data_IF_253346491500
#
_entry.id   IF_253346491500
#
_cell.length_a   1.000
_cell.length_b   1.000
_cell.length_c   1.000
_cell.angle_alpha   90.00
_cell.angle_beta   90.00
_cell.angle_gamma   90.00
#
_symmetry.space_group_name_H-M   'P 1'
#
loop_
_entity.id
_entity.type
_entity.pdbx_description
1 polymer ?
#
# COMPACT_ATOMS: atom_id res chain seq x y z
N UNK A 1 15.25 19.16 3.72
CA UNK A 1 14.95 18.51 4.90
C UNK A 1 15.62 16.92 4.81
N UNK A 2 16.61 16.54 5.74
CA UNK A 2 17.40 15.53 5.93
C UNK A 2 16.23 13.89 6.03
N UNK A 3 16.55 13.01 5.41
CA UNK A 3 15.89 11.90 5.85
C UNK A 3 15.86 11.44 7.08
N UNK A 4 17.12 11.44 7.53
CA UNK A 4 17.30 11.45 9.34
C UNK A 4 16.19 12.19 10.43
N UNK A 5 15.98 12.74 9.27
CA UNK A 5 14.97 14.00 10.49
C UNK A 5 13.97 13.16 10.64
N UNK A 6 13.64 11.79 10.20
CA UNK A 6 12.54 10.96 10.28
C UNK A 6 12.63 9.94 10.99
N UNK A 7 14.31 9.82 11.38
CA UNK A 7 14.57 8.77 12.28
C UNK A 7 13.86 8.79 13.51
N UNK A 8 13.40 7.43 14.44
CA UNK A 8 13.11 6.72 15.47
C UNK A 8 13.36 5.52 16.22
N UNK A 9 13.55 5.38 17.13
CA UNK A 9 14.04 3.54 17.57
C UNK A 9 12.76 2.42 17.10
N UNK A 10 13.42 1.58 16.45
CA UNK A 10 11.97 0.44 16.30
C UNK A 10 13.10 -0.39 16.46
N UNK A 11 12.38 -0.90 18.01
CA UNK A 11 12.94 -2.84 18.15
C UNK A 11 12.54 -3.94 17.32
N UNK A 12 12.81 -4.52 16.97
CA UNK A 12 12.31 -5.49 16.08
C UNK A 12 11.45 -6.28 16.01
N UNK A 13 11.58 -6.77 17.41
CA UNK A 13 10.40 -7.59 17.84
C UNK A 13 9.21 -6.96 17.62
N UNK A 14 8.88 -5.70 17.73
CA UNK A 14 7.43 -5.15 17.33
C UNK A 14 7.29 -5.20 16.60
N UNK A 15 8.23 -5.54 15.12
CA UNK A 15 7.62 -5.42 13.63
C UNK A 15 6.53 -6.93 13.52
N UNK A 16 5.49 -6.71 13.26
CA UNK A 16 4.48 -7.48 13.33
C UNK A 16 4.48 -8.67 11.77
N UNK A 17 5.01 -9.98 12.43
CA UNK A 17 5.25 -10.81 11.56
C UNK A 17 4.21 -12.28 10.86
N UNK A 18 2.82 -12.05 11.80
CA UNK A 18 2.08 -12.27 11.70
C UNK A 18 0.72 -11.54 11.50
N UNK A 19 -0.70 -11.62 10.75
CA UNK A 19 -1.76 -10.98 11.02
C UNK A 19 -2.25 -11.70 12.24
N UNK A 20 -3.33 -10.74 13.04
CA UNK A 20 -4.22 -11.00 14.06
C UNK A 20 -4.78 -11.92 13.72
N UNK A 21 -5.50 -13.16 14.91
CA UNK A 21 -6.61 -14.34 14.30
C UNK A 21 -7.89 -13.84 13.83
N UNK A 22 -8.24 -12.20 14.67
CA UNK A 22 -9.42 -11.62 14.04
C UNK A 22 -9.07 -10.20 13.53
N UNK A 23 -9.27 -9.54 12.57
CA UNK A 23 -9.05 -8.09 11.88
C UNK A 23 -9.46 -7.22 12.58
N UNK A 24 -10.72 -7.39 13.21
CA UNK A 24 -10.78 -5.96 14.30
C UNK A 24 -10.17 -6.01 15.65
N UNK A 25 -8.76 -7.11 16.21
CA UNK A 25 -8.53 -7.08 17.27
C UNK A 25 -7.43 -6.39 17.40
N UNK A 26 -6.88 -5.56 16.30
CA UNK A 26 -6.05 -4.59 16.09
C UNK A 26 -6.19 -3.26 17.30
N UNK A 27 -4.61 -3.01 17.79
CA UNK A 27 -4.76 -1.71 18.32
C UNK A 27 -5.04 -0.36 17.45
N UNK A 28 -5.35 0.53 18.10
CA UNK A 28 -5.86 1.99 17.31
C UNK A 28 -5.23 3.14 18.36
N UNK A 29 -4.47 3.56 17.63
CA UNK A 29 -4.11 5.05 18.44
C UNK A 29 -4.37 6.29 17.48
N UNK A 30 -5.29 7.44 18.13
CA UNK A 30 -6.00 8.15 17.92
C UNK A 30 -5.16 9.17 17.79
N UNK A 31 -4.44 9.91 16.71
CA UNK A 31 -3.56 11.22 17.04
C UNK A 31 -4.70 12.30 16.77
N UNK A 32 -4.31 13.10 17.85
CA UNK A 32 -4.60 14.84 16.77
C UNK A 32 -3.96 15.44 16.59
N UNK A 33 -4.06 15.89 15.04
CA UNK A 33 -2.81 16.63 14.06
C UNK A 33 -2.94 17.75 14.84
N UNK A 34 -3.40 18.90 15.65
CA UNK A 34 -3.38 19.86 15.68
C UNK A 34 -2.78 19.95 17.07
N UNK A 35 -2.66 19.23 17.65
CA UNK A 35 -2.56 19.13 19.48
C UNK A 35 -1.25 18.25 19.23
N UNK A 36 -1.12 17.06 18.60
CA UNK A 36 0.10 15.92 19.14
C UNK A 36 -0.70 15.04 20.33
N UNK A 37 -2.03 15.34 20.61
CA UNK A 37 -2.38 14.21 21.98
C UNK A 37 -2.99 13.12 21.20
N UNK A 38 -2.57 11.82 21.81
CA UNK A 38 -2.59 10.74 21.49
C UNK A 38 -3.79 10.41 22.17
N UNK A 39 -4.94 9.10 21.83
CA UNK A 39 -5.67 8.52 22.86
C UNK A 39 -5.45 6.69 22.21
N UNK A 40 -5.08 5.84 23.08
CA UNK A 40 -5.24 4.66 23.24
C UNK A 40 -6.21 3.82 23.19
N UNK A 41 -6.47 2.63 22.17
CA UNK A 41 -8.27 2.04 21.95
C UNK A 41 -7.88 0.57 21.16
N UNK A 42 -8.78 0.37 20.97
CA UNK A 42 -8.90 -0.63 19.84
C UNK A 42 -9.60 -0.52 18.17
N UNK A 43 -8.83 -1.12 17.01
CA UNK A 43 -9.80 -0.77 16.12
C UNK A 43 -11.29 -0.34 16.26
N UNK A 44 -12.13 -1.42 16.85
CA UNK A 44 -13.63 -0.88 16.60
C UNK A 44 -14.08 0.57 17.16
N UNK A 45 -13.15 1.13 18.16
CA UNK A 45 -13.14 2.49 19.00
C UNK A 45 -13.17 3.60 17.69
N UNK A 46 -12.83 3.22 16.17
CA UNK A 46 -12.70 4.52 15.27
C UNK A 46 -14.20 4.61 15.24
N UNK A 47 -15.15 4.05 15.38
CA UNK A 47 -16.63 4.22 15.11
C UNK A 47 -16.78 5.23 16.12
N UNK A 48 -16.34 6.28 17.12
CA UNK A 48 -16.64 7.03 18.30
C UNK A 48 -15.88 8.26 17.41
N UNK A 49 -15.44 7.42 16.63
CA UNK A 49 -14.28 9.54 15.77
C UNK A 49 -14.98 9.91 14.77
N UNK A 50 -16.17 8.77 14.05
CA UNK A 50 -16.54 8.92 12.82
C UNK A 50 -18.06 9.54 12.83
N UNK A 51 -17.99 10.33 11.66
CA UNK A 51 -19.95 11.11 12.11
C UNK A 51 -20.04 11.02 10.66
N UNK A 52 -21.99 10.93 10.91
CA UNK A 52 -22.70 10.84 9.93
C UNK A 52 -22.22 11.69 8.74
N UNK A 53 -22.15 10.98 7.54
CA UNK A 53 -21.84 12.31 6.17
C UNK A 53 -20.46 12.00 6.37
N UNK A 54 -19.17 11.36 7.04
CA UNK A 54 -17.93 11.06 6.66
C UNK A 54 -18.30 10.25 5.42
N UNK A 55 -16.77 10.53 4.77
CA UNK A 55 -16.91 9.33 3.61
C UNK A 55 -14.73 8.58 3.85
N UNK A 56 -15.80 7.31 3.54
CA UNK A 56 -13.97 6.47 3.88
C UNK A 56 -13.69 6.13 2.39
N UNK A 57 -12.91 6.14 2.06
CA UNK A 57 -12.07 6.27 0.93
C UNK A 57 -11.17 5.63 1.49
N UNK A 58 -11.46 4.06 0.44
CA UNK A 58 -11.04 2.50 0.19
C UNK A 58 -9.94 2.51 -1.22
N UNK A 59 -8.83 1.86 -0.73
CA UNK A 59 -8.16 1.19 -2.20
C UNK A 59 -8.22 -0.27 -2.39
N UNK A 60 -9.69 -0.57 -3.38
CA UNK A 60 -10.06 -1.98 -3.70
C UNK A 60 -8.88 -2.97 -4.50
N UNK A 61 -8.03 -2.73 -4.72
CA UNK A 61 -6.79 -3.66 -5.50
C UNK A 61 -6.72 -4.59 -4.80
N UNK A 62 -6.87 -5.62 -5.31
CA UNK A 62 -5.67 -6.85 -5.07
C UNK A 62 -4.83 -7.19 -5.92
N UNK A 63 -3.81 -8.37 -4.39
CA UNK A 63 -2.65 -8.52 -4.78
C UNK A 63 -2.74 -9.66 -5.71
N UNK A 64 -2.26 -9.70 -7.03
CA UNK A 64 -1.79 -10.75 -7.49
C UNK A 64 -0.59 -12.16 -6.93
N UNK A 65 -0.70 -13.18 -7.50
CA UNK A 65 0.48 -13.76 -7.24
C UNK A 65 2.00 -13.79 -8.04
N UNK A 66 2.34 -12.17 -7.40
CA UNK A 66 3.38 -11.66 -8.62
C UNK A 66 4.69 -12.50 -8.51
N UNK A 67 4.92 -13.38 -7.30
CA UNK A 67 6.41 -14.05 -7.03
C UNK A 67 6.48 -15.46 -7.85
N UNK A 68 7.20 -15.48 -8.83
CA UNK A 68 7.47 -16.86 -9.74
C UNK A 68 8.90 -17.48 -9.20
N UNK A 69 8.47 -18.73 -8.46
CA UNK A 69 9.81 -19.42 -8.34
C UNK A 69 9.94 -20.32 -9.46
N UNK A 70 11.22 -20.87 -9.85
CA UNK A 70 11.39 -21.55 -11.47
C UNK A 70 12.61 -21.85 -11.65
N UNK A 71 13.84 -22.35 -12.65
CA UNK A 71 14.41 -22.51 -12.67
C UNK A 71 15.24 -21.75 -14.49
N UNK A 72 16.39 -21.98 -14.48
CA UNK A 72 16.99 -21.53 -15.76
C UNK A 72 16.78 -22.97 -16.74
N UNK A 73 16.31 -23.16 -17.52
CA UNK A 73 16.21 -24.13 -18.69
C UNK A 73 17.21 -24.87 -19.10
N UNK A 74 18.80 -23.96 -19.18
CA UNK A 74 19.59 -24.69 -19.44
C UNK A 74 20.54 -25.03 -18.48
N UNK A 75 20.75 -24.71 -16.90
CA UNK A 75 21.19 -24.88 -15.58
C UNK A 75 20.68 -25.60 -14.94
N UNK A 76 19.59 -25.72 -14.98
CA UNK A 76 18.25 -26.05 -13.80
C UNK A 76 18.77 -24.96 -12.73
N UNK A 77 19.59 -24.16 -12.69
CA UNK A 77 19.82 -23.64 -11.39
C UNK A 77 18.85 -22.61 -11.10
N UNK A 78 18.24 -22.34 -9.36
CA UNK A 78 17.42 -21.24 -9.20
C UNK A 78 16.95 -19.92 -9.58
N UNK A 79 16.13 -19.48 -9.89
CA UNK A 79 15.66 -18.33 -10.27
C UNK A 79 14.26 -17.83 -9.50
N UNK A 80 13.97 -16.49 -9.36
CA UNK A 80 12.92 -15.96 -8.90
C UNK A 80 12.78 -15.15 -9.36
N UNK A 81 11.37 -14.70 -9.93
CA UNK A 81 11.11 -13.38 -10.80
C UNK A 81 9.41 -12.95 -10.18
N UNK A 82 10.28 -11.26 -9.75
CA UNK A 82 8.47 -10.78 -9.30
C UNK A 82 8.55 -9.67 -10.08
N UNK A 83 6.83 -9.71 -10.66
CA UNK A 83 6.46 -9.38 -11.37
C UNK A 83 5.90 -7.84 -11.13
N UNK A 84 6.41 -6.76 -11.99
CA UNK A 84 5.74 -5.29 -11.40
C UNK A 84 5.25 -4.46 -11.84
N UNK A 85 5.42 -4.86 -13.49
CA UNK A 85 4.49 -3.98 -14.34
C UNK A 85 4.24 -4.66 -15.33
N UNK A 86 2.58 -4.94 -15.68
CA UNK A 86 2.77 -5.37 -17.25
C UNK A 86 2.77 -4.30 -18.42
N UNK A 87 3.31 -5.09 -19.11
CA UNK A 87 3.60 -4.00 -20.63
C UNK A 87 2.41 -4.26 -21.61
N UNK A 88 2.29 -5.77 -21.92
CA UNK A 88 1.09 -6.20 -22.59
C UNK A 88 1.17 -7.74 -22.37
N UNK A 89 0.02 -8.37 -23.54
CA UNK A 89 -0.51 -9.97 -23.07
C UNK A 89 0.79 -10.56 -22.47
N UNK A 90 1.81 -10.56 -22.76
CA UNK A 90 3.34 -11.65 -22.81
C UNK A 90 3.99 -10.98 -21.95
N UNK A 91 4.24 -9.50 -22.08
CA UNK A 91 5.58 -8.97 -21.52
C UNK A 91 5.34 -8.16 -20.17
N UNK A 92 6.31 -8.62 -18.99
CA UNK A 92 6.60 -7.42 -17.53
C UNK A 92 8.09 -7.17 -17.63
N UNK A 93 7.73 -5.98 -16.87
CA UNK A 93 8.93 -6.05 -16.13
C UNK A 93 8.90 -6.27 -14.62
N UNK A 94 9.98 -7.27 -14.18
CA UNK A 94 10.01 -7.85 -13.16
C UNK A 94 11.79 -7.34 -12.58
N UNK A 95 11.53 -7.49 -10.96
CA UNK A 95 13.06 -8.08 -10.28
C UNK A 95 13.25 -9.50 -10.89
N UNK A 96 14.69 -9.38 -10.86
CA UNK A 96 15.24 -10.90 -10.77
C UNK A 96 16.81 -11.45 -9.60
N UNK A 97 16.47 -12.57 -8.86
CA UNK A 97 16.94 -13.27 -8.27
C UNK A 97 17.63 -14.22 -8.61
N UNK A 98 18.73 -14.67 -8.75
CA UNK A 98 19.99 -13.47 -8.71
C UNK A 98 20.00 -13.17 -10.12
N UNK A 99 20.05 -11.56 -10.02
CA UNK A 99 19.81 -10.76 -11.42
C UNK A 99 21.11 -11.14 -12.13
N UNK A 100 22.00 -11.70 -11.91
CA UNK A 100 23.40 -12.25 -12.58
C UNK A 100 23.26 -13.81 -13.44
N UNK A 101 21.93 -14.20 -12.85
CA UNK A 101 21.50 -15.58 -13.51
C UNK A 101 20.60 -15.30 -14.90
N UNK A 102 19.75 -14.07 -15.00
CA UNK A 102 18.76 -13.95 -15.62
C UNK A 102 18.88 -12.66 -16.25
N UNK A 103 19.86 -12.88 -17.59
CA UNK A 103 20.14 -12.27 -18.83
C UNK A 103 19.66 -12.61 -20.14
N UNK A 104 19.68 -11.25 -20.99
CA UNK A 104 18.94 -11.54 -22.40
C UNK A 104 19.15 -12.35 -23.01
N UNK A 105 18.53 -13.09 -23.39
CA UNK A 105 18.33 -14.20 -24.10
C UNK A 105 18.77 -15.53 -23.37
N UNK A 106 18.33 -15.29 -22.09
CA UNK A 106 18.03 -16.98 -21.06
C UNK A 106 16.84 -16.85 -20.72
N UNK A 107 16.61 -18.43 -20.99
CA UNK A 107 15.14 -19.03 -21.07
C UNK A 107 15.08 -19.80 -19.27
N UNK A 108 13.93 -19.50 -19.13
CA UNK A 108 13.79 -20.17 -17.51
C UNK A 108 12.36 -21.21 -17.80
N UNK A 109 11.96 -21.74 -16.70
CA UNK A 109 10.79 -23.00 -16.67
C UNK A 109 10.38 -22.69 -15.22
N UNK A 110 9.10 -22.21 -15.26
CA UNK A 110 8.42 -21.88 -14.15
C UNK A 110 7.35 -23.49 -14.09
N UNK A 111 6.90 -23.79 -14.66
CA UNK A 111 6.07 -24.80 -15.19
C UNK A 111 6.33 -25.48 -15.99
N UNK A 112 6.42 -27.02 -16.04
CA UNK A 112 7.31 -27.49 -17.12
C UNK A 112 5.93 -27.92 -18.61
N UNK A 113 6.10 -27.11 -19.62
CA UNK A 113 5.34 -27.41 -21.00
C UNK A 113 3.93 -26.19 -20.67
N UNK A 114 3.84 -25.33 -19.50
CA UNK A 114 3.19 -24.73 -19.25
C UNK A 114 3.70 -23.11 -19.32
N UNK A 115 4.55 -22.90 -18.20
CA UNK A 115 4.82 -22.08 -18.07
C UNK A 115 6.19 -21.48 -18.46
N UNK A 116 6.53 -20.65 -19.53
CA UNK A 116 8.15 -20.29 -19.29
C UNK A 116 8.01 -19.33 -20.09
N UNK A 117 9.41 -18.55 -20.01
CA UNK A 117 10.02 -17.11 -20.06
C UNK A 117 11.43 -16.77 -20.50
N UNK A 118 11.55 -15.79 -21.23
CA UNK A 118 12.74 -15.43 -22.16
C UNK A 118 12.86 -13.82 -20.96
N UNK A 119 14.28 -13.59 -20.94
CA UNK A 119 14.49 -12.12 -20.74
C UNK A 119 14.93 -11.54 -22.29
N UNK A 120 13.68 -10.50 -22.18
CA UNK A 120 14.45 -9.95 -23.27
C UNK A 120 15.58 -8.96 -23.11
N UNK A 121 14.95 -7.99 -22.17
CA UNK A 121 15.87 -6.53 -22.11
C UNK A 121 16.64 -6.52 -20.32
N UNK A 122 17.35 -6.09 -19.58
CA UNK A 122 17.99 -5.56 -18.69
C UNK A 122 17.96 -4.38 -18.67
N UNK A 123 17.39 -3.35 -17.70
CA UNK A 123 16.87 -2.07 -17.72
C UNK A 123 17.82 -1.17 -17.09
N UNK A 124 18.34 0.10 -17.11
CA UNK A 124 19.40 0.60 -16.21
C UNK A 124 18.92 0.61 -14.73
N UNK A 125 17.71 0.80 -14.70
CA UNK A 125 17.13 0.18 -13.00
C UNK A 125 17.79 -1.02 -12.74
N UNK A 126 18.29 -1.71 -13.15
CA UNK A 126 18.17 -3.61 -12.87
C UNK A 126 17.03 -4.23 -13.00
N UNK A 127 16.18 -3.50 -13.76
CA UNK A 127 14.68 -4.71 -13.70
C UNK A 127 14.96 -5.26 -15.15
N UNK A 128 14.19 -6.17 -15.18
CA UNK A 128 14.56 -6.80 -16.38
C UNK A 128 13.20 -7.03 -17.11
N UNK A 129 13.07 -7.32 -18.63
CA UNK A 129 11.57 -7.10 -19.35
C UNK A 129 11.81 -8.57 -19.63
N UNK A 130 10.62 -9.51 -19.07
CA UNK A 130 10.93 -10.68 -19.27
C UNK A 130 9.48 -11.02 -19.79
N UNK A 131 9.08 -11.53 -21.51
CA UNK A 131 8.33 -12.45 -22.49
C UNK A 131 8.15 -13.86 -22.04
N UNK A 132 6.60 -14.28 -21.16
CA UNK A 132 6.10 -15.03 -20.95
C UNK A 132 5.66 -15.77 -21.93
N UNK A 133 6.03 -17.47 -22.36
CA UNK A 133 5.39 -18.35 -23.19
C UNK A 133 4.17 -19.21 -22.00
N UNK A 134 3.17 -19.27 -22.47
CA UNK A 134 2.30 -19.92 -21.50
C UNK A 134 0.60 -20.82 -21.90
N UNK A 135 0.06 -21.21 -21.82
CA UNK A 135 -1.06 -22.29 -22.37
C UNK A 135 -2.05 -21.67 -21.66
N UNK A 136 -3.31 -21.18 -21.99
CA UNK A 136 -4.50 -20.82 -21.26
C UNK A 136 -4.59 -19.10 -21.04
N UNK A 137 -5.23 -18.72 -20.06
CA UNK A 137 -5.25 -17.96 -19.63
C UNK A 137 -4.21 -17.51 -18.55
N UNK A 138 -3.84 -16.45 -18.62
CA UNK A 138 -2.62 -15.87 -18.24
C UNK A 138 -2.86 -15.62 -16.24
N UNK A 139 -3.96 -15.38 -16.06
CA UNK A 139 -4.29 -15.11 -14.60
C UNK A 139 -4.48 -16.78 -13.98
N UNK A 140 -5.31 -17.24 -14.71
CA UNK A 140 -5.17 -18.80 -14.19
C UNK A 140 -3.83 -19.49 -14.35
N UNK A 141 -2.91 -19.09 -15.02
CA UNK A 141 -1.49 -20.38 -15.23
C UNK A 141 -1.27 -19.46 -13.53
N UNK A 142 -1.06 -18.18 -13.44
CA UNK A 142 -0.28 -17.15 -12.68
C UNK A 142 -0.65 -17.61 -11.31
N UNK A 143 -2.02 -17.81 -11.05
CA UNK A 143 -2.33 -18.69 -9.96
C UNK A 143 -1.99 -19.77 -9.32
N UNK A 144 -1.85 -20.69 -10.74
CA UNK A 144 -0.89 -22.36 -10.17
C UNK A 144 0.75 -22.01 -10.06
N UNK A 145 1.26 -21.29 -10.64
CA UNK A 145 2.78 -20.47 -10.72
C UNK A 145 3.04 -19.78 -9.76
N UNK A 146 2.10 -18.96 -9.63
CA UNK A 146 2.93 -18.01 -8.68
C UNK A 146 2.72 -17.49 -6.99
N UNK A 147 3.21 -16.98 -6.63
CA UNK A 147 2.62 -17.03 -4.53
C UNK A 147 2.65 -15.34 -4.87
N UNK A 148 1.66 -15.09 -3.27
CA UNK A 148 1.36 -13.56 -3.12
C UNK A 148 3.12 -13.29 -2.35
N UNK A 149 3.57 -11.77 -2.96
CA UNK A 149 4.85 -11.91 -2.93
C UNK A 149 4.77 -10.80 -1.09
N UNK A 150 5.04 -11.17 -0.30
CA UNK A 150 4.60 -10.68 1.31
C UNK A 150 6.40 -9.37 1.14
N UNK A 151 6.18 -8.47 1.82
CA UNK A 151 6.91 -7.04 1.94
C UNK A 151 8.44 -8.15 2.80
N UNK A 152 9.81 -7.57 2.11
CA UNK A 152 11.01 -8.05 2.95
C UNK A 152 11.22 -8.11 4.36
N UNK A 153 10.17 -8.09 5.13
CA UNK A 153 10.18 -7.56 6.65
C UNK A 153 9.87 -8.12 7.46
N UNK A 154 8.84 -9.14 6.25
CA UNK A 154 8.03 -10.50 6.67
C UNK A 154 8.53 -11.99 6.37
N UNK A 155 8.69 -12.35 7.25
CA UNK A 155 9.69 -13.63 7.11
C UNK A 155 8.92 -14.80 7.24
N UNK A 156 7.97 -14.57 8.22
CA UNK A 156 7.34 -16.06 7.80
C UNK A 156 6.70 -15.95 7.29
N UNK A 157 5.87 -17.24 6.89
CA UNK A 157 4.58 -17.43 5.96
C UNK A 157 3.60 -17.53 6.38
N UNK A 158 2.63 -17.05 5.64
CA UNK A 158 1.29 -17.38 5.61
C UNK A 158 0.61 -18.57 5.52
N UNK A 159 0.03 -18.87 6.63
CA UNK A 159 -0.81 -20.22 6.22
C UNK A 159 -2.44 -19.62 5.38
N UNK A 160 -2.70 -18.61 5.45
CA UNK A 160 -3.70 -18.13 4.52
C UNK A 160 -3.61 -17.08 4.08
N UNK A 161 -3.29 -16.82 2.26
CA UNK A 161 -3.23 -15.96 1.56
C UNK A 161 -3.73 -14.85 1.54
N UNK A 162 -5.24 -15.16 2.19
CA UNK A 162 -6.50 -14.33 2.02
C UNK A 162 -6.28 -13.18 2.96
N UNK A 163 -5.38 -13.67 3.84
CA UNK A 163 -5.07 -12.61 5.37
C UNK A 163 -4.28 -11.54 4.67
N UNK A 164 -3.34 -11.47 3.50
CA UNK A 164 -2.70 -10.55 2.78
C UNK A 164 -3.18 -9.76 1.84
N UNK A 165 -4.70 -9.97 2.19
CA UNK A 165 -6.02 -9.35 1.14
C UNK A 165 -6.91 -8.60 1.77
N UNK A 166 -7.46 -7.33 1.45
CA UNK A 166 -8.77 -6.61 2.02
C UNK A 166 -10.14 -7.68 1.69
N UNK A 167 -11.02 -7.27 2.72
CA UNK A 167 -12.19 -7.97 2.78
C UNK A 167 -12.98 -7.32 1.28
N UNK A 168 -12.71 -6.30 0.75
CA UNK A 168 -13.13 -5.68 -0.33
C UNK A 168 -11.93 -5.45 -1.52
N UNK A 169 -11.07 -6.28 -1.78
CA UNK A 169 -10.55 -6.43 -3.00
C UNK A 169 -10.76 -6.59 -4.31
N UNK A 170 -11.39 -6.32 -4.98
CA UNK A 170 -11.44 -6.93 -6.56
C UNK A 170 -10.36 -6.48 -7.71
N UNK A 171 -10.28 -5.58 -7.80
CA UNK A 171 -9.11 -5.25 -9.50
C UNK A 171 -7.71 -5.78 -8.97
N UNK A 172 -7.52 -7.11 -9.71
CA UNK A 172 -6.31 -7.44 -9.51
C UNK A 172 -4.88 -7.23 -10.41
N UNK A 173 -3.98 -6.83 -10.12
CA UNK A 173 -3.08 -5.70 -10.52
C UNK A 173 -1.69 -5.43 -9.62
N UNK A 174 -2.24 -5.64 -8.29
CA UNK A 174 -1.08 -4.62 -7.04
C UNK A 174 0.07 -6.16 -6.85
N UNK A 175 1.25 -5.23 -6.39
CA UNK A 175 2.16 -6.35 -5.82
C UNK A 175 2.34 -6.18 -4.47
N UNK A 176 1.31 -5.32 -3.39
CA UNK A 176 1.46 -5.45 -2.39
C UNK A 176 0.00 -4.94 -1.93
N UNK A 177 -0.36 -5.45 -0.68
CA UNK A 177 -1.80 -4.86 0.24
C UNK A 177 -1.77 -3.62 0.63
N UNK A 178 -3.06 -2.59 0.19
CA UNK A 178 -3.06 -2.10 0.85
C UNK A 178 -3.70 -1.91 2.74
N UNK A 179 -2.48 -2.16 3.50
CA UNK A 179 -2.77 -2.92 4.82
C UNK A 179 -3.39 -2.24 5.85
N UNK A 180 -3.26 -0.74 5.51
CA UNK A 180 -4.63 -0.14 6.44
C UNK A 180 -5.87 -0.51 6.44
N UNK A 181 -6.47 -0.95 4.89
CA UNK A 181 -8.00 -2.03 5.03
C UNK A 181 -7.60 -3.38 5.59
N UNK A 182 -6.96 -3.61 5.96
CA UNK A 182 -6.38 -5.27 6.80
C UNK A 182 -7.50 -5.73 7.79
N UNK A 183 -7.32 -4.19 8.26
CA UNK A 183 -8.23 -4.14 10.17
C UNK A 183 -9.47 -4.35 9.32
N UNK A 184 -10.46 -4.07 8.48
CA UNK A 184 -11.74 -4.12 8.20
C UNK A 184 -11.83 -5.39 7.97
N UNK A 185 -13.28 -5.69 8.62
CA UNK A 185 -14.39 -6.85 8.08
C UNK A 185 -15.50 -6.28 7.23
N UNK A 186 -16.05 -6.89 6.77
CA UNK A 186 -17.13 -6.75 5.91
C UNK A 186 -18.63 -6.45 6.48
N UNK A 187 -18.98 -7.01 7.85
CA UNK A 187 -19.68 -6.76 8.80
C UNK A 187 -19.00 -5.57 9.11
N UNK A 188 -18.04 -5.32 9.65
CA UNK A 188 -17.56 -3.98 10.53
C UNK A 188 -18.02 -2.42 9.04
N UNK A 189 -17.80 -2.61 8.03
CA UNK A 189 -17.97 -1.82 6.99
C UNK A 189 -19.23 -2.10 6.90
N UNK A 190 -20.60 -2.53 7.21
CA UNK A 190 -21.90 -2.29 6.75
C UNK A 190 -22.34 -1.44 7.94
N UNK A 191 -21.86 -2.12 9.13
CA UNK A 191 -22.15 -1.06 10.41
C UNK A 191 -21.78 -0.10 10.03
N UNK A 192 -20.35 0.55 9.81
CA UNK A 192 -20.37 2.15 9.23
C UNK A 192 -20.92 2.55 8.61
N UNK A 193 -21.75 1.94 7.76
CA UNK A 193 -22.85 2.92 6.67
C UNK A 193 -24.21 2.83 7.19
N UNK A 194 -24.43 1.70 7.83
CA UNK A 194 -25.89 1.68 8.77
C UNK A 194 -25.73 3.19 9.40
N UNK A 195 -24.62 3.87 10.39
CA UNK A 195 -24.57 5.15 11.04
C UNK A 195 -24.12 6.08 10.16
N UNK A 196 -24.65 6.13 8.74
CA UNK A 196 -24.62 7.47 7.83
C UNK A 196 -23.19 7.26 7.23
N UNK A 197 -21.87 6.96 7.62
CA UNK A 197 -20.70 6.66 6.87
C UNK A 197 -21.02 6.30 5.29
N UNK A 198 -20.42 7.11 4.38
CA UNK A 198 -20.49 7.07 2.96
C UNK A 198 -18.97 6.21 2.42
N UNK A 199 -18.90 5.00 1.78
CA UNK A 199 -17.70 4.29 1.30
C UNK A 199 -17.48 4.40 0.21
N UNK A 200 -16.03 5.49 -0.73
CA UNK A 200 -16.28 5.46 -2.24
C UNK A 200 -14.64 4.56 -2.13
N UNK A 201 -14.80 3.90 -3.04
CA UNK A 201 -14.02 3.19 -4.04
C UNK A 201 -12.89 3.71 -4.80
N UNK A 202 -11.89 3.40 -4.72
CA UNK A 202 -10.43 3.77 -6.07
C UNK A 202 -9.69 2.43 -5.88
N UNK A 203 -9.32 2.43 -7.22
CA UNK A 203 -8.31 1.42 -7.20
C UNK A 203 -6.45 2.20 -7.34
N UNK A 204 -5.42 1.91 -6.59
CA UNK A 204 -4.32 2.14 -6.82
C UNK A 204 -3.50 0.82 -6.25
N UNK A 205 -2.51 0.35 -8.01
CA UNK A 205 -1.84 -0.45 -7.99
C UNK A 205 -0.31 -0.27 -7.27
N UNK A 206 -0.34 -1.22 -5.70
CA UNK A 206 1.10 -0.76 -5.07
C UNK A 206 1.94 -1.52 -5.86
N UNK A 207 2.97 -0.69 -6.03
CA UNK A 207 4.59 -1.54 -6.65
C UNK A 207 5.35 -1.59 -5.65
N UNK A 208 6.37 -2.35 -6.06
CA UNK A 208 7.14 -3.32 -4.72
C UNK A 208 8.45 -2.18 -4.28
N UNK A 209 8.38 -0.60 -5.02
CA UNK A 209 9.43 0.25 -4.45
C UNK A 209 8.79 0.90 -3.35
N UNK A 210 7.56 0.31 -2.49
CA UNK A 210 7.26 1.32 -1.54
C UNK A 210 7.99 0.33 -0.54
N UNK A 211 8.25 -0.48 -0.45
CA UNK A 211 9.10 -1.13 -0.20
C UNK A 211 10.59 -1.05 0.25
N UNK A 212 11.22 -0.16 -0.49
CA UNK A 212 12.83 0.27 -0.83
C UNK A 212 13.00 1.38 0.38
N UNK A 213 14.06 1.34 0.88
CA UNK A 213 14.49 2.62 1.75
C UNK A 213 14.78 3.70 0.95
N UNK A 214 14.34 4.85 1.66
CA UNK A 214 14.64 5.72 0.77
C UNK A 214 16.20 5.65 0.70
N UNK A 215 16.82 6.01 -0.42
CA UNK A 215 18.59 6.26 -0.23
C UNK A 215 19.28 8.09 -0.60
N UNK A 216 18.20 8.60 -0.74
CA UNK A 216 18.69 9.78 -0.68
C UNK A 216 19.10 10.36 0.85
N UNK A 217 19.77 11.28 0.93
CA UNK A 217 20.22 11.82 1.97
C UNK A 217 19.40 12.94 2.62
N UNK A 218 19.01 13.84 1.46
CA UNK A 218 18.08 15.09 1.24
C UNK A 218 16.65 14.60 0.72
N UNK A 219 15.28 14.90 1.71
CA UNK A 219 14.26 14.21 0.95
C UNK A 219 13.76 14.65 -0.33
N UNK A 220 13.92 15.74 -1.03
CA UNK A 220 13.57 16.76 -2.44
C UNK A 220 14.53 15.82 -2.98
N UNK A 221 15.73 14.78 -2.84
CA UNK A 221 16.63 14.51 -4.07
C UNK A 221 15.63 12.96 -4.65
N UNK A 222 14.71 12.25 -3.74
CA UNK A 222 14.13 11.29 -3.59
C UNK A 222 13.50 10.93 -4.34
N UNK A 223 13.41 10.08 -5.40
CA UNK A 223 12.39 9.99 -6.76
C UNK A 223 11.49 8.82 -6.56
N UNK A 224 10.17 9.21 -6.48
CA UNK A 224 9.50 8.18 -6.14
C UNK A 224 8.62 7.57 -7.38
N UNK A 225 8.83 6.31 -7.25
CA UNK A 225 8.15 5.66 -8.16
C UNK A 225 6.74 5.35 -8.82
N UNK A 226 6.38 5.68 -9.96
CA UNK A 226 5.22 5.61 -10.71
C UNK A 226 4.08 4.47 -10.38
N UNK A 227 2.91 4.94 -9.90
CA UNK A 227 2.35 3.46 -9.59
C UNK A 227 1.01 3.97 -10.69
N UNK A 228 0.12 2.87 -10.92
CA UNK A 228 -1.46 3.20 -11.65
C UNK A 228 -2.28 3.27 -10.69
N UNK A 229 -3.21 4.19 -11.05
CA UNK A 229 -4.17 4.12 -10.32
C UNK A 229 -5.66 4.82 -11.08
N UNK A 230 -6.85 4.29 -10.73
CA UNK A 230 -8.11 4.55 -11.64
C UNK A 230 -8.92 5.24 -10.31
N UNK A 231 -9.68 6.18 -10.43
CA UNK A 231 -10.78 6.98 -9.69
C UNK A 231 -11.84 6.89 -10.62
N UNK A 232 -12.56 5.89 -10.30
CA UNK A 232 -13.73 5.46 -10.70
C UNK A 232 -15.00 7.03 -10.69
N UNK A 233 -15.94 7.13 -11.82
CA UNK A 233 -17.35 7.75 -11.45
C UNK A 233 -17.62 7.92 -10.14
N UNK A 234 -18.12 6.53 -9.71
CA UNK A 234 -18.82 6.59 -8.73
C UNK A 234 -17.65 7.00 -7.44
N UNK A 235 -17.16 7.20 -7.13
CA UNK A 235 -16.02 7.64 -6.18
C UNK A 235 -15.78 9.39 -6.14
N UNK A 236 -15.83 9.47 -7.60
CA UNK A 236 -16.14 11.28 -8.31
C UNK A 236 -17.06 11.58 -7.56
N UNK A 237 -18.58 10.89 -7.71
CA UNK A 237 -20.00 11.57 -7.39
C UNK A 237 -19.40 11.84 -5.78
N UNK A 238 -19.38 11.06 -4.95
CA UNK A 238 -19.41 10.77 -3.75
C UNK A 238 -18.64 11.82 -2.96
N UNK A 239 -17.08 11.99 -3.06
CA UNK A 239 -16.17 12.75 -3.22
C UNK A 239 -16.56 14.23 -3.34
N UNK A 240 -16.68 14.53 -4.64
CA UNK A 240 -17.41 16.06 -5.05
C UNK A 240 -18.55 16.70 -4.18
N UNK A 241 -19.53 15.22 -4.16
CA UNK A 241 -20.53 16.27 -3.36
C UNK A 241 -20.02 15.98 -1.61
N UNK A 242 -19.27 15.16 -0.84
CA UNK A 242 -19.19 15.08 0.05
C UNK A 242 -18.02 16.91 0.66
N UNK A 243 -17.63 17.31 -0.54
CA UNK A 243 -16.49 18.46 -0.46
C UNK A 243 -17.41 19.34 -0.77
N UNK A 244 -18.18 19.35 -1.62
CA UNK A 244 -19.57 20.78 -1.64
C UNK A 244 -20.46 20.93 -0.48
N UNK A 245 -20.70 20.10 0.33
CA UNK A 245 -20.92 19.94 1.57
C UNK A 245 -20.60 20.34 2.57
N UNK A 246 -18.94 20.09 2.75
CA UNK A 246 -18.10 20.43 3.95
C UNK A 246 -17.88 19.36 4.80
N UNK A 247 -18.14 18.05 4.29
CA UNK A 247 -18.26 17.03 5.03
C UNK A 247 -16.21 16.19 4.66
N UNK A 248 -16.42 15.67 6.06
CA UNK A 248 -14.66 14.86 5.91
C UNK A 248 -14.79 13.62 4.87
N UNK A 249 -13.50 13.86 4.17
CA UNK A 249 -12.63 12.88 3.30
C UNK A 249 -11.22 11.92 3.87
N UNK A 250 -12.45 11.01 4.44
CA UNK A 250 -10.80 10.32 5.03
C UNK A 250 -9.82 8.88 4.62
N UNK A 251 -9.41 9.09 4.64
CA UNK A 251 -8.66 7.85 3.65
C UNK A 251 -8.19 7.08 4.46
N UNK A 252 -8.30 5.31 3.90
CA UNK A 252 -7.92 4.47 4.06
C UNK A 252 -6.23 3.68 3.64
N UNK A 253 -5.35 4.52 4.34
CA UNK A 253 -3.94 3.50 3.81
C UNK A 253 -3.72 5.16 2.93
N UNK A 254 -2.19 5.33 2.77
CA UNK A 254 -1.48 6.24 2.06
C UNK A 254 -1.59 6.11 0.88
N UNK A 255 -2.16 4.78 0.23
CA UNK A 255 -2.49 4.74 -1.35
C UNK A 255 -3.45 5.19 -1.16
N UNK A 256 -4.87 4.96 -0.85
CA UNK A 256 -5.87 5.90 -0.79
C UNK A 256 -5.62 7.51 -0.93
N UNK A 257 -4.60 8.30 -0.37
CA UNK A 257 -4.30 9.27 -0.08
C UNK A 257 -3.88 9.67 -0.98
N UNK A 258 -2.75 8.98 -1.80
CA UNK A 258 -1.49 9.76 -2.65
C UNK A 258 -2.71 9.34 -4.13
N UNK A 259 -3.67 8.76 -4.20
CA UNK A 259 -4.69 9.04 -5.13
C UNK A 259 -5.55 10.34 -4.99
N UNK A 260 -5.66 10.38 -3.93
CA UNK A 260 -7.00 11.58 -3.78
C UNK A 260 -6.35 12.66 -3.92
N UNK A 261 -5.18 12.84 -3.43
CA UNK A 261 -3.85 14.51 -3.50
C UNK A 261 -3.08 14.27 -5.39
N UNK A 262 -3.62 13.16 -5.96
CA UNK A 262 -2.84 13.16 -7.02
C UNK A 262 -4.07 13.65 -7.93
N UNK A 263 -5.22 13.04 -8.05
CA UNK A 263 -6.79 13.83 -8.30
C UNK A 263 -6.77 15.44 -8.61
N UNK A 264 -6.45 15.87 -6.67
CA UNK A 264 -7.05 16.78 -6.45
C UNK A 264 -5.75 17.81 -7.18
N UNK A 265 -4.62 17.66 -7.04
CA UNK A 265 -3.46 18.29 -7.67
C UNK A 265 -3.67 18.38 -9.11
N UNK A 266 -4.33 17.83 -9.65
CA UNK A 266 -4.34 18.00 -11.03
C UNK A 266 -5.76 18.85 -11.74
N UNK A 267 -6.88 18.17 -11.18
CA UNK A 267 -8.26 18.39 -11.18
C UNK A 267 -8.50 18.46 -10.14
N UNK A 268 -8.83 19.98 -9.42
CA UNK A 268 -9.65 20.57 -8.58
C UNK A 268 -10.82 19.97 -8.48
N UNK A 269 -11.80 19.81 -9.42
CA UNK A 269 -13.39 19.08 -9.98
C UNK A 269 -13.20 18.16 -9.31
N UNK A 270 -12.56 17.23 -9.01
CA UNK A 270 -12.08 15.72 -8.70
C UNK A 270 -12.73 14.54 -9.85
N UNK A 271 -13.06 14.96 -10.73
CA UNK A 271 -13.81 14.30 -12.37
C UNK A 271 -12.70 13.36 -12.28
N UNK A 272 -13.86 12.02 -12.62
CA UNK A 272 -13.32 10.57 -12.83
C UNK A 272 -11.76 10.50 -13.91
N UNK A 273 -10.74 9.82 -13.70
CA UNK A 273 -9.66 9.71 -14.06
C UNK A 273 -9.06 8.64 -13.91
N UNK A 274 -7.92 8.01 -14.88
CA UNK A 274 -7.15 6.81 -14.40
C UNK A 274 -5.63 7.39 -15.08
N UNK A 275 -4.67 7.08 -14.26
CA UNK A 275 -3.27 7.48 -14.90
C UNK A 275 -1.95 7.21 -14.01
N UNK A 276 -1.27 7.97 -14.04
CA UNK A 276 0.04 6.92 -12.78
C UNK A 276 0.23 8.40 -11.61
N UNK A 277 0.85 7.85 -10.64
CA UNK A 277 1.14 8.84 -9.97
C UNK A 277 2.39 8.62 -9.41
N UNK A 278 3.29 9.37 -9.48
CA UNK A 278 4.58 9.76 -8.66
C UNK A 278 4.76 10.75 -7.81
N UNK A 279 3.39 11.22 -6.95
CA UNK A 279 3.31 12.06 -5.87
C UNK A 279 4.57 11.72 -4.76
N UNK A 280 4.88 12.77 -3.94
CA UNK A 280 5.84 12.42 -3.41
C UNK A 280 5.27 13.47 -1.95
N UNK A 281 4.73 13.02 -1.01
CA UNK A 281 4.29 13.61 0.05
C UNK A 281 5.01 13.56 1.43
N UNK A 282 5.15 15.09 1.67
CA UNK A 282 6.47 15.34 2.92
C UNK A 282 5.67 16.59 3.71
N UNK A 283 6.72 16.98 4.57
CA UNK A 283 6.26 18.27 5.26
C UNK A 283 6.59 19.27 4.47
N UNK A 284 5.40 20.38 4.47
CA UNK A 284 5.05 21.31 4.07
C UNK A 284 4.11 20.96 2.56
N UNK A 285 3.95 20.03 2.51
CA UNK A 285 2.78 19.36 1.60
C UNK A 285 1.63 20.13 2.13
N UNK A 286 0.71 20.89 1.14
CA UNK A 286 -0.87 21.48 1.49
C UNK A 286 -1.33 20.28 0.83
N UNK A 287 -2.68 19.61 1.98
CA UNK A 287 -3.53 18.94 1.14
C UNK A 287 -4.66 19.21 0.87
N UNK A 288 -5.11 18.46 -0.39
CA UNK A 288 -6.56 19.51 -1.01
C UNK A 288 -7.20 18.83 -0.92
N UNK A 289 -7.49 17.66 -0.59
CA UNK A 289 -8.58 16.16 -0.41
C UNK A 289 -8.95 15.67 0.69
N UNK A 290 -7.92 15.43 1.64
CA UNK A 290 -7.64 14.48 2.59
C UNK A 290 -7.71 15.16 4.13
N UNK A 291 -8.78 15.21 4.58
CA UNK A 291 -9.10 15.68 5.94
C UNK A 291 -8.49 14.73 6.88
N UNK A 292 -8.32 13.23 6.81
CA UNK A 292 -8.16 12.61 7.88
C UNK A 292 -8.00 11.63 7.72
N UNK A 293 -7.18 10.46 8.43
CA UNK A 293 -5.86 9.17 7.54
C UNK A 293 -6.22 7.99 8.35
N UNK A 294 -6.80 6.79 8.25
CA UNK A 294 -6.30 5.80 8.78
C UNK A 294 -4.93 4.82 8.17
N UNK A 295 -4.27 4.66 9.10
CA UNK A 295 -2.68 4.05 9.01
C UNK A 295 -2.48 2.53 9.58
N UNK A 296 -1.64 2.46 9.22
CA UNK A 296 -0.33 1.51 9.91
C UNK A 296 0.71 2.05 10.67
N UNK A 297 1.42 1.92 11.30
CA UNK A 297 2.92 2.75 11.48
C UNK A 297 3.96 2.08 10.41
N UNK A 298 5.11 3.50 10.27
CA UNK A 298 5.30 3.29 9.19
C UNK A 298 7.32 2.80 9.72
N UNK A 299 7.72 2.82 8.88
CA UNK A 299 9.46 2.25 8.70
C UNK A 299 9.85 3.42 9.42
N UNK A 300 11.14 3.70 10.22
CA UNK A 300 11.78 4.91 10.27
C UNK A 300 12.45 5.28 8.59
N UNK A 301 12.44 6.73 8.71
CA UNK A 301 13.42 7.06 7.15
C UNK A 301 12.40 7.02 6.27
N UNK A 302 11.04 5.80 5.94
CA UNK A 302 10.26 5.77 4.95
C UNK A 302 9.71 7.02 4.24
N UNK A 303 9.32 7.19 3.02
CA UNK A 303 7.80 8.00 2.56
C UNK A 303 6.76 7.79 3.08
N UNK A 304 6.67 6.97 3.87
CA UNK A 304 5.52 7.01 4.53
C UNK A 304 5.28 7.42 5.59
N UNK A 305 6.19 7.37 6.62
CA UNK A 305 6.26 8.44 7.70
C UNK A 305 6.46 9.89 7.49
N UNK A 306 6.87 9.86 5.71
CA UNK A 306 7.22 11.56 5.73
C UNK A 306 5.87 11.87 5.52
N UNK A 307 4.97 10.77 4.70
CA UNK A 307 3.64 11.41 4.36
C UNK A 307 2.47 11.68 5.71
N UNK A 308 2.41 10.93 6.79
CA UNK A 308 1.86 11.69 7.84
C UNK A 308 2.47 11.99 8.59
N UNK A 309 3.85 12.43 8.94
CA UNK A 309 3.75 13.83 9.22
C UNK A 309 4.06 15.34 8.82
N UNK A 310 3.84 15.27 7.23
CA UNK A 310 2.76 16.27 6.53
C UNK A 310 1.87 16.79 6.88
N UNK A 311 0.62 15.47 7.51
CA UNK A 311 -0.78 15.87 7.67
C UNK A 311 -0.89 16.19 9.29
N UNK A 312 0.17 15.35 10.14
CA UNK A 312 -0.16 15.64 11.82
C UNK A 312 0.83 16.50 12.07
N UNK A 313 2.12 16.78 11.37
CA UNK A 313 3.24 17.75 12.04
C UNK A 313 4.14 16.68 12.44
N UNK A 314 5.61 16.93 12.06
CA UNK A 314 6.59 15.91 12.19
C UNK A 314 6.94 15.20 13.63
N UNK A 315 6.94 16.42 14.85
CA UNK A 315 6.94 16.29 15.77
C UNK A 315 5.75 15.29 16.65
N UNK A 316 4.55 15.58 16.31
CA UNK A 316 3.90 15.32 16.57
C UNK A 316 3.30 13.75 16.24
N UNK A 317 3.78 13.45 14.91
CA UNK A 317 4.24 11.63 14.88
C UNK A 317 5.39 11.52 15.35
N UNK A 318 6.40 12.03 15.68
CA UNK A 318 7.52 11.30 16.01
C UNK A 318 6.95 11.21 17.42
N UNK A 319 6.62 12.23 17.94
CA UNK A 319 6.08 11.34 19.09
C UNK A 319 5.08 10.53 19.52
N UNK A 320 3.93 10.57 18.66
CA UNK A 320 3.04 9.15 18.93
C UNK A 320 3.96 8.09 18.25
N UNK A 321 5.05 8.61 17.33
CA UNK A 321 5.26 6.54 17.14
C UNK A 321 6.10 6.69 18.64
N UNK A 322 6.54 6.92 19.53
CA UNK A 322 7.23 7.03 20.81
C UNK A 322 6.44 6.41 21.27
N UNK A 323 5.46 6.52 21.46
CA UNK A 323 4.51 6.29 22.29
C UNK A 323 3.98 4.82 21.62
N UNK A 324 3.96 4.89 20.67
CA UNK A 324 3.65 3.43 20.34
C UNK A 324 4.88 2.50 20.39
N UNK A 325 5.88 2.77 20.88
CA UNK A 325 7.18 1.54 21.29
C UNK A 325 6.68 1.61 22.65
N UNK A 326 6.90 2.50 23.31
CA UNK A 326 6.85 2.24 24.52
C UNK A 326 5.52 1.71 25.07
N UNK A 327 4.53 1.65 24.10
CA UNK A 327 2.97 0.63 24.94
C UNK A 327 3.15 -0.23 24.21
N UNK A 328 4.24 -0.57 23.32
CA UNK A 328 4.45 -1.77 22.70
C UNK A 328 3.51 -2.35 21.60
N UNK A 329 2.94 -1.22 20.64
CA UNK A 329 2.45 -1.51 19.91
C UNK A 329 2.86 -2.46 18.37
N UNK A 330 2.14 -3.09 17.81
CA UNK A 330 2.73 -3.62 16.66
C UNK A 330 2.98 -2.58 15.19
N UNK A 331 4.02 -3.15 14.52
CA UNK A 331 4.21 -2.06 13.40
C UNK A 331 4.30 -2.91 12.40
N UNK A 332 3.96 -1.90 10.98
CA UNK A 332 3.84 -2.34 9.50
C UNK A 332 2.79 -3.32 9.27
N UNK A 333 2.95 -3.88 7.83
CA UNK A 333 1.46 -4.57 7.40
C UNK A 333 0.73 -5.64 8.52
N UNK A 334 1.32 -5.88 8.98
CA UNK A 334 0.04 -6.86 9.58
C UNK A 334 0.03 -6.26 11.80
N UNK A 335 0.29 -4.81 11.14
CA UNK A 335 0.67 -4.22 12.89
C UNK A 335 -1.16 -3.27 13.27
N UNK A 336 -0.39 -2.68 14.20
CA UNK A 336 -1.88 -2.07 14.44
C UNK A 336 -1.81 -0.78 13.85
N UNK A 337 -3.08 -0.14 14.20
CA UNK A 337 -4.12 1.28 12.97
C UNK A 337 -3.71 2.23 14.16
N UNK A 338 -3.81 3.53 12.95
CA UNK A 338 -3.12 4.61 13.74
C UNK A 338 -4.28 5.43 13.18
N UNK A 339 -5.14 6.68 13.67
CA UNK A 339 -6.27 7.53 13.17
C UNK A 339 -5.77 8.69 13.55
N UNK A 340 -5.64 9.15 12.03
CA UNK A 340 -4.87 10.85 12.39
C UNK A 340 -6.21 11.93 12.00
N UNK A 341 -6.33 12.80 13.03
CA UNK A 341 -7.84 13.34 12.77
C UNK A 341 -8.02 14.73 13.54
N UNK A 342 -8.74 15.70 13.51
CA UNK A 342 -8.94 16.63 14.62
C UNK A 342 -9.77 15.94 15.27
N UNK A 343 -9.28 16.22 16.59
CA UNK A 343 -10.28 15.76 17.61
C UNK A 343 -11.02 16.90 18.09
N UNK A 344 -12.70 16.96 18.10
CA UNK A 344 -13.30 17.76 18.60
C UNK A 344 -12.65 18.33 20.71
N UNK A 345 -12.75 19.55 20.66
CA UNK A 345 -12.36 19.50 22.11
C UNK A 345 -13.77 19.45 23.03
#
# INVERSE_FOLDING_TARGET
>A
MKTSDFYYDLPERLIAQTPTKDRLASRLLVLDKKTGKTIDGHFPDIRNYLHKGDVLVINNTRVIPARLLGVRSDTQSPVELLLLKRLDDNRWETLARPGKKVRVGKRMTFIPGELEAECEEVLESGNRIIRFEFKGVWEEVLDKAGTIPLPPYIHEKLDDPERYQTVYSKDAGSAAAPTAGLHFTKEFLEELKETGVEIAELTLHVGLGTFRPVKAETIEDHEMHSEWYDFPKEASDIIRKARSEGRRIISVGTTSTRTLESVAGIDPDMMPRSGYTNIFIYPGYEFKCVDSLITNFHLPESTLIMLVSALAGRENVLNAYKHAVEEEYRFFSFGDAMFITDLEN
#
